data_IF_728572023133
#
_entry.id   IF_728572023133
#
_cell.length_a   1.000
_cell.length_b   1.000
_cell.length_c   1.000
_cell.angle_alpha   90.00
_cell.angle_beta   90.00
_cell.angle_gamma   90.00
#
_symmetry.space_group_name_H-M   'P 1'
#
loop_
_entity.id
_entity.type
_entity.pdbx_description
1 polymer ?
#
# COMPACT_ATOMS: atom_id res chain seq x y z
N UNK A 1 6.67 13.18 0.41
CA UNK A 1 5.56 12.57 0.90
C UNK A 1 5.32 11.19 0.73
N UNK A 2 4.44 10.48 2.00
CA UNK A 2 4.27 8.73 2.00
C UNK A 2 3.04 8.53 1.92
N UNK A 3 2.87 7.50 0.96
CA UNK A 3 1.45 7.02 0.95
C UNK A 3 1.67 5.43 1.13
N UNK A 4 0.63 4.69 2.17
CA UNK A 4 0.89 3.21 2.61
C UNK A 4 -0.93 2.99 2.85
N UNK A 5 -0.66 1.87 1.78
CA UNK A 5 -2.34 1.78 1.79
C UNK A 5 -1.81 -0.21 2.23
N UNK A 6 -3.18 -0.47 2.97
CA UNK A 6 -3.61 -2.00 3.42
C UNK A 6 -3.86 -2.63 2.32
N UNK A 7 -4.23 -4.27 1.84
CA UNK A 7 -5.08 -4.65 1.18
C UNK A 7 -5.38 -6.14 1.85
N UNK A 8 -6.43 -6.21 1.86
CA UNK A 8 -6.57 -8.00 2.31
C UNK A 8 -5.81 -8.89 1.20
N UNK A 9 -5.62 -9.06 0.06
CA UNK A 9 -4.88 -9.92 -0.52
C UNK A 9 -4.32 -8.94 -1.73
N UNK A 10 -3.72 -9.60 -3.16
CA UNK A 10 -3.11 -9.52 -4.63
C UNK A 10 -4.31 -8.90 -4.91
N UNK A 11 -5.04 -9.65 -5.03
CA UNK A 11 -6.86 -9.35 -5.65
C UNK A 11 -7.33 -8.00 -5.88
N UNK A 12 -7.36 -7.88 -4.49
CA UNK A 12 -8.05 -6.47 -4.23
C UNK A 12 -6.60 -5.37 -4.52
N UNK A 13 -5.70 -5.51 -4.71
CA UNK A 13 -4.93 -4.85 -5.28
C UNK A 13 -5.24 -4.78 -6.53
N UNK A 14 -5.18 -5.65 -7.10
CA UNK A 14 -5.14 -5.42 -9.08
C UNK A 14 -6.64 -4.74 -9.09
N UNK A 15 -7.93 -5.02 -8.34
CA UNK A 15 -9.03 -4.36 -8.25
C UNK A 15 -8.95 -2.82 -8.18
N UNK A 16 -7.93 -2.55 -7.28
CA UNK A 16 -7.87 -1.19 -7.09
C UNK A 16 -7.04 -0.77 -8.04
N UNK A 17 -6.09 -0.99 -8.68
CA UNK A 17 -5.85 -0.35 -9.59
C UNK A 17 -5.99 -0.45 -11.04
N UNK A 18 -7.11 -1.25 -11.63
CA UNK A 18 -8.02 -1.26 -12.34
C UNK A 18 -8.80 -0.09 -12.49
N UNK A 19 -8.89 0.47 -11.24
CA UNK A 19 -10.23 2.10 -11.32
C UNK A 19 -9.13 3.06 -12.17
N UNK A 20 -10.59 3.44 -12.83
CA UNK A 20 -10.27 4.92 -13.62
C UNK A 20 -9.39 6.05 -12.84
N UNK A 21 -10.32 6.30 -11.74
CA UNK A 21 -9.78 7.50 -10.92
C UNK A 21 -8.12 6.92 -10.59
N UNK A 22 -8.04 5.74 -10.09
CA UNK A 22 -6.63 5.74 -9.99
C UNK A 22 -5.66 5.73 -11.38
N UNK A 23 -5.77 5.15 -12.02
CA UNK A 23 -4.83 5.02 -13.30
C UNK A 23 -4.97 7.04 -13.73
N UNK A 24 -5.81 7.69 -14.03
CA UNK A 24 -5.68 9.12 -13.96
C UNK A 24 -4.84 9.74 -12.64
N UNK A 25 -5.29 9.24 -11.90
CA UNK A 25 -4.03 9.54 -10.61
C UNK A 25 -2.64 9.66 -10.70
N UNK A 26 -2.51 8.66 -11.11
CA UNK A 26 -1.28 8.41 -11.51
C UNK A 26 -0.32 8.20 -12.21
N UNK A 27 -1.17 8.64 -13.61
CA UNK A 27 -0.74 9.11 -15.12
C UNK A 27 -0.36 10.83 -14.55
N UNK A 28 -1.28 11.04 -13.61
CA UNK A 28 -0.92 12.80 -13.79
C UNK A 28 0.52 12.68 -12.52
N UNK A 29 -0.04 11.89 -11.36
CA UNK A 29 1.79 11.52 -10.97
C UNK A 29 2.68 11.27 -11.45
N UNK A 30 3.22 10.72 -12.62
CA UNK A 30 3.95 10.63 -13.45
C UNK A 30 4.34 11.64 -14.33
N UNK A 31 3.46 12.34 -14.75
CA UNK A 31 3.72 13.31 -15.43
C UNK A 31 4.07 14.79 -15.01
N UNK A 32 4.14 14.85 -13.76
CA UNK A 32 5.26 15.76 -13.48
C UNK A 32 4.93 16.29 -11.72
N UNK A 33 3.72 15.63 -10.84
CA UNK A 33 3.11 15.76 -9.76
C UNK A 33 4.81 15.53 -8.77
N UNK A 34 5.08 14.66 -8.95
CA UNK A 34 6.84 13.75 -8.24
C UNK A 34 8.36 13.66 -9.18
N UNK A 35 9.09 14.91 -8.54
CA UNK A 35 10.53 14.99 -8.99
C UNK A 35 11.04 12.87 -9.29
N UNK A 36 11.27 11.80 -8.59
CA UNK A 36 10.95 10.95 -8.37
C UNK A 36 10.38 10.44 -7.09
N UNK A 37 9.79 9.12 -7.07
CA UNK A 37 9.14 8.48 -6.44
C UNK A 37 9.65 6.99 -6.45
N UNK A 38 9.10 5.94 -5.43
CA UNK A 38 9.43 4.56 -5.32
C UNK A 38 7.94 3.71 -5.12
N UNK A 39 7.85 2.60 -5.13
CA UNK A 39 6.95 2.23 -5.11
C UNK A 39 7.31 0.44 -4.28
N UNK A 40 7.09 0.17 -3.23
CA UNK A 40 7.17 -1.35 -2.61
C UNK A 40 5.95 -1.70 -2.19
N UNK A 41 5.91 -3.14 -2.36
CA UNK A 41 4.59 -3.74 -1.97
C UNK A 41 5.49 -5.21 -1.07
N UNK A 42 5.06 -5.36 -0.29
CA UNK A 42 5.20 -6.33 0.80
C UNK A 42 4.13 -7.32 1.57
N UNK A 43 4.33 -8.53 1.55
CA UNK A 43 3.60 -8.75 2.61
C UNK A 43 3.67 -8.57 4.29
N UNK A 44 2.47 -8.45 5.02
CA UNK A 44 2.48 -8.35 6.17
C UNK A 44 2.77 -9.90 6.85
N UNK A 45 3.92 -9.65 7.90
CA UNK A 45 4.43 -10.93 7.85
C UNK A 45 3.28 -11.14 9.63
N UNK A 46 3.42 -10.25 10.38
CA UNK A 46 3.10 -9.90 11.78
C UNK A 46 2.51 -8.13 11.57
N UNK A 47 1.15 -8.50 12.51
CA UNK A 47 0.32 -7.24 12.61
C UNK A 47 -0.46 -7.17 14.15
N UNK A 48 0.05 -6.25 15.36
CA UNK A 48 -0.30 -6.33 16.42
C UNK A 48 0.04 -5.02 16.91
N UNK A 49 -0.80 -4.34 17.73
CA UNK A 49 -0.53 -3.45 17.93
C UNK A 49 -0.42 -3.36 19.99
N UNK A 50 -0.70 -2.21 20.81
CA UNK A 50 -0.49 -2.18 22.20
C UNK A 50 -1.35 -2.88 22.84
N UNK A 51 -2.85 -3.37 22.27
CA UNK A 51 -3.62 -4.20 22.85
C UNK A 51 -3.83 -5.46 22.34
N UNK A 52 -3.85 -5.97 21.10
CA UNK A 52 -4.10 -7.00 20.26
C UNK A 52 -2.33 -7.24 19.96
N UNK A 53 -1.50 -8.28 20.83
CA UNK A 53 -0.66 -8.67 20.69
C UNK A 53 -0.34 -10.49 19.84
N UNK A 54 -1.61 -10.92 19.90
CA UNK A 54 -1.56 -11.95 19.35
C UNK A 54 -0.46 -12.75 18.27
N UNK A 55 0.06 -11.46 17.83
CA UNK A 55 1.06 -12.04 16.61
C UNK A 55 2.51 -11.52 17.06
N UNK A 56 2.54 -11.00 18.42
CA UNK A 56 3.77 -10.10 19.14
C UNK A 56 5.04 -10.85 19.16
N UNK A 57 5.97 -10.66 19.24
CA UNK A 57 7.13 -11.76 19.06
C UNK A 57 7.48 -12.01 20.63
N UNK A 58 7.44 -13.21 21.30
CA UNK A 58 7.59 -13.94 22.32
C UNK A 58 9.34 -13.65 22.60
N UNK A 59 9.65 -13.19 23.90
CA UNK A 59 11.08 -12.71 24.53
C UNK A 59 11.97 -13.92 24.67
#
# INVERSE_FOLDING_TARGET
LLSLSFFANEDAVRAWRARQNHQSAQSRGRGGVFRTYRLRVAQVLRDYGPVDRTQAPQP
#
